data_IF_375625397663
#
_entry.id   IF_375625397663
#
_cell.length_a   1.000
_cell.length_b   1.000
_cell.length_c   1.000
_cell.angle_alpha   90.00
_cell.angle_beta   90.00
_cell.angle_gamma   90.00
#
_symmetry.space_group_name_H-M   'P 1'
#
loop_
_entity.id
_entity.type
_entity.pdbx_description
1 polymer ?
#
# COMPACT_ATOMS: atom_id res chain seq x y z
N UNK A 1 -8.12 -15.28 -35.89
CA UNK A 1 -7.08 -15.37 -34.53
C UNK A 1 -7.05 -13.56 -34.39
N UNK A 2 -6.89 -13.05 -35.40
CA UNK A 2 -6.76 -11.58 -35.11
C UNK A 2 -7.99 -10.82 -34.74
N UNK A 3 -9.03 -11.36 -35.39
CA UNK A 3 -10.47 -10.89 -35.01
C UNK A 3 -10.67 -11.07 -33.85
N UNK A 4 -10.45 -12.06 -33.10
CA UNK A 4 -10.88 -12.32 -31.64
C UNK A 4 -9.85 -11.40 -30.73
N UNK A 5 -8.92 -11.80 -30.79
CA UNK A 5 -8.18 -10.52 -30.17
C UNK A 5 -8.65 -9.15 -29.89
N UNK A 6 -9.22 -8.31 -31.31
CA UNK A 6 -9.39 -7.12 -31.79
C UNK A 6 -10.61 -7.03 -30.43
N UNK A 7 -11.56 -7.92 -30.59
CA UNK A 7 -12.94 -8.40 -29.99
C UNK A 7 -12.57 -8.76 -28.47
N UNK A 8 -11.79 -9.38 -27.85
CA UNK A 8 -11.41 -9.13 -26.63
C UNK A 8 -11.05 -7.88 -26.14
N UNK A 9 -9.96 -6.98 -26.72
CA UNK A 9 -9.53 -5.52 -26.38
C UNK A 9 -10.62 -4.63 -26.24
N UNK A 10 -11.78 -5.15 -27.51
CA UNK A 10 -13.70 -4.43 -27.35
C UNK A 10 -13.95 -4.53 -26.35
N UNK A 11 -13.93 -5.90 -25.99
CA UNK A 11 -14.97 -5.85 -24.39
C UNK A 11 -14.44 -5.84 -23.40
N UNK A 12 -12.76 -5.88 -22.82
CA UNK A 12 -12.25 -5.70 -22.01
C UNK A 12 -12.04 -4.47 -21.90
N UNK A 13 -12.24 -3.49 -22.34
CA UNK A 13 -12.44 -1.55 -22.51
C UNK A 13 -13.98 -1.17 -22.09
N UNK A 14 -14.98 -2.01 -22.32
CA UNK A 14 -16.34 -1.94 -22.31
C UNK A 14 -16.29 -2.41 -20.88
N UNK A 15 -15.69 -2.97 -20.05
CA UNK A 15 -16.05 -3.56 -18.86
C UNK A 15 -15.14 -2.54 -18.03
N UNK A 16 -14.05 -2.03 -18.17
CA UNK A 16 -13.09 -0.98 -17.95
C UNK A 16 -13.91 0.01 -17.59
N UNK A 17 -14.76 0.46 -18.24
CA UNK A 17 -15.90 1.45 -18.43
C UNK A 17 -16.67 1.39 -17.10
N UNK A 18 -17.20 0.30 -16.77
CA UNK A 18 -18.28 0.04 -15.57
C UNK A 18 -17.21 0.30 -14.56
N UNK A 19 -16.18 -0.16 -14.41
CA UNK A 19 -15.14 -0.19 -13.10
C UNK A 19 -15.54 1.73 -12.47
N UNK A 20 -16.19 1.69 -11.15
CA UNK A 20 -15.86 2.73 -10.26
C UNK A 20 -14.65 2.76 -9.59
N UNK A 21 -13.82 4.11 -10.68
CA UNK A 21 -12.66 4.55 -9.74
C UNK A 21 -13.28 5.49 -8.38
N UNK A 22 -12.23 5.29 -7.67
CA UNK A 22 -12.34 6.28 -6.49
C UNK A 22 -12.48 7.72 -7.16
N UNK A 23 -12.85 8.50 -6.14
CA UNK A 23 -13.14 10.36 -6.11
C UNK A 23 -11.45 10.26 -5.80
N UNK A 24 -11.13 11.20 -6.10
CA UNK A 24 -9.68 12.26 -5.70
C UNK A 24 -9.58 12.17 -3.83
N UNK A 25 -10.71 12.49 -3.57
CA UNK A 25 -11.21 12.82 -2.44
C UNK A 25 -10.40 11.46 -1.20
N UNK A 26 -11.37 10.66 -1.99
CA UNK A 26 -11.06 8.90 -1.02
C UNK A 26 -9.99 8.58 -1.49
N UNK A 27 -8.97 8.63 -2.55
CA UNK A 27 -7.70 8.65 -2.88
C UNK A 27 -7.00 9.18 -1.68
N UNK A 28 -6.80 10.75 -1.12
CA UNK A 28 -6.30 11.47 -0.36
C UNK A 28 -6.25 10.55 0.91
N UNK A 29 -7.54 10.36 1.34
CA UNK A 29 -8.02 10.57 2.76
C UNK A 29 -7.66 8.61 2.96
N UNK A 30 -7.67 8.06 1.97
CA UNK A 30 -6.71 6.47 2.39
C UNK A 30 -4.98 6.63 2.20
N UNK A 31 -4.71 7.69 1.90
CA UNK A 31 -3.25 7.52 1.63
C UNK A 31 -2.86 8.31 2.94
N UNK A 32 -3.13 9.54 2.99
CA UNK A 32 -3.48 10.15 4.58
C UNK A 32 -3.00 9.07 5.62
N UNK A 33 -4.44 7.95 5.95
CA UNK A 33 -4.54 7.49 7.01
C UNK A 33 -3.34 6.65 6.89
N UNK A 34 -2.99 5.16 5.69
CA UNK A 34 -1.71 4.71 5.73
C UNK A 34 -0.95 5.33 6.14
N UNK A 35 -0.47 6.59 5.65
CA UNK A 35 1.02 7.28 6.20
C UNK A 35 0.78 7.60 7.40
N UNK A 36 -0.11 7.32 8.30
CA UNK A 36 -0.47 7.92 9.53
C UNK A 36 -0.22 6.49 10.36
N UNK A 37 -0.65 5.25 9.68
CA UNK A 37 -0.23 4.25 10.33
C UNK A 37 1.05 3.44 9.96
N UNK A 38 1.86 3.82 9.07
CA UNK A 38 3.26 3.32 8.55
C UNK A 38 3.85 4.17 9.84
N UNK A 39 4.15 5.39 10.00
CA UNK A 39 4.53 6.59 10.72
C UNK A 39 4.41 5.76 12.26
N UNK A 40 3.24 5.47 12.73
CA UNK A 40 2.61 4.97 14.09
C UNK A 40 3.99 4.17 14.26
N UNK A 41 3.68 2.74 13.57
CA UNK A 41 4.52 1.58 13.61
C UNK A 41 5.72 1.57 13.00
N UNK A 42 6.57 2.41 12.07
CA UNK A 42 7.81 2.82 12.33
C UNK A 42 8.65 3.40 13.58
N UNK A 43 8.16 4.23 14.40
CA UNK A 43 8.12 4.97 15.64
C UNK A 43 8.77 3.73 16.30
N UNK A 44 7.26 2.98 16.33
CA UNK A 44 6.94 1.80 17.70
C UNK A 44 8.05 0.48 17.44
N UNK A 45 8.27 0.19 16.25
CA UNK A 45 9.51 -0.93 15.98
C UNK A 45 11.09 -0.04 16.14
N UNK A 46 11.10 0.72 15.81
CA UNK A 46 12.71 1.80 16.22
C UNK A 46 12.57 2.00 17.85
N UNK A 47 11.73 1.89 18.46
CA UNK A 47 11.24 2.36 19.85
C UNK A 47 12.15 1.38 20.33
N UNK A 48 11.83 0.03 20.19
CA UNK A 48 11.95 -1.64 20.46
C UNK A 48 12.96 -2.29 19.65
N UNK A 49 13.60 -1.52 18.74
CA UNK A 49 14.88 -2.05 18.41
C UNK A 49 15.82 -1.37 19.39
N UNK A 50 15.67 -0.17 19.34
CA UNK A 50 16.48 0.48 20.28
C UNK A 50 17.10 0.26 21.70
N UNK A 51 15.61 -0.59 22.19
CA UNK A 51 15.60 -1.47 23.84
C UNK A 51 16.16 -2.23 24.05
N UNK A 52 16.31 -2.86 22.13
CA UNK A 52 16.10 -4.32 22.60
C UNK A 52 17.77 -4.22 22.21
N UNK A 53 18.55 -3.11 21.69
CA UNK A 53 20.15 -3.38 21.21
C UNK A 53 20.84 -2.64 22.06
N UNK A 54 20.67 -2.12 23.28
CA UNK A 54 20.61 -1.50 24.74
C UNK A 54 21.37 -2.74 25.42
N UNK A 55 19.81 -3.76 25.53
CA UNK A 55 19.63 -4.71 26.59
C UNK A 55 20.80 -6.11 26.27
N UNK A 56 20.45 -6.27 24.61
CA UNK A 56 21.90 -7.30 24.16
C UNK A 56 23.18 -6.38 24.39
N UNK A 57 23.50 -4.89 24.19
CA UNK A 57 24.77 -4.44 24.00
C UNK A 57 25.45 -4.60 26.39
N UNK A 58 24.11 -4.71 26.74
CA UNK A 58 24.81 -4.49 28.11
C UNK A 58 25.04 -6.18 28.51
N UNK A 59 24.45 -7.28 27.92
CA UNK A 59 24.22 -8.69 28.11
C UNK A 59 26.07 -9.05 27.54
N UNK A 60 26.01 -8.47 26.17
CA UNK A 60 27.26 -9.15 25.47
C UNK A 60 28.52 -8.26 26.08
N UNK A 61 28.20 -6.89 26.45
CA UNK A 61 29.42 -7.00 27.82
C UNK A 61 29.78 -7.06 28.57
#
# INVERSE_FOLDING_TARGET
MLEKIKNFFREVKIELKKVVFPSREEVIGSTKVVVAMVIIIAVFLGLIDLLLSKLVGMVVK
#
